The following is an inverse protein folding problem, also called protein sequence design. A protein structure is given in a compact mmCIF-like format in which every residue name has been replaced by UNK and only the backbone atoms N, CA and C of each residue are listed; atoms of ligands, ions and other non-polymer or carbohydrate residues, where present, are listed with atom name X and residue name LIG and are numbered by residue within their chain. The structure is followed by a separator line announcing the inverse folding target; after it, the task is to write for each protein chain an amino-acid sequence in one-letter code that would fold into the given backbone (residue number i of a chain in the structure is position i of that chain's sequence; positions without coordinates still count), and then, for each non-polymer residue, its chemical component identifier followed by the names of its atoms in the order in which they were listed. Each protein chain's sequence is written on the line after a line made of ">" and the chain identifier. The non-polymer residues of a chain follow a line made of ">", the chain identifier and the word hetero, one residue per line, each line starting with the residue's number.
data_IF_473252901610
#
_entry.id   IF_473252901610
#
_cell.length_a   1.000
_cell.length_b   1.000
_cell.length_c   1.000
_cell.angle_alpha   90.00
_cell.angle_beta   90.00
_cell.angle_gamma   90.00
#
_symmetry.space_group_name_H-M   'P 1'
#
loop_
_entity.id
_entity.type
_entity.pdbx_description
1 polymer ?
#
# COMPACT_ATOMS: atom_id res chain seq x y z
N UNK A 1 19.02 -8.14 9.43
CA UNK A 1 17.70 -8.52 9.23
C UNK A 1 16.55 -7.78 10.14
N UNK A 2 15.86 -7.05 9.96
CA UNK A 2 14.97 -6.16 10.56
C UNK A 2 14.03 -5.58 9.22
N UNK A 3 13.00 -5.88 8.80
CA UNK A 3 12.25 -4.86 7.75
C UNK A 3 11.47 -3.84 8.40
N UNK A 4 12.16 -2.20 7.92
CA UNK A 4 11.20 -1.20 9.22
C UNK A 4 9.66 -1.23 7.96
N UNK A 5 8.96 -1.95 8.04
CA UNK A 5 7.52 -1.41 7.55
C UNK A 5 6.55 -0.80 8.59
N UNK A 6 6.99 0.04 8.87
CA UNK A 6 5.38 1.01 10.03
C UNK A 6 4.59 1.05 8.91
N UNK A 7 3.88 -0.10 8.53
CA UNK A 7 2.41 -0.22 8.06
C UNK A 7 1.61 -0.65 9.35
N UNK A 8 1.85 -0.95 10.52
CA UNK A 8 1.55 -1.78 11.57
C UNK A 8 0.65 -0.24 12.50
N UNK A 9 1.03 0.55 12.81
CA UNK A 9 0.84 1.33 13.77
C UNK A 9 0.23 2.56 13.66
N UNK A 10 -0.67 3.00 12.52
CA UNK A 10 -1.01 3.87 12.10
C UNK A 10 -2.99 4.27 10.93
N UNK A 11 -2.66 2.88 11.01
CA UNK A 11 -4.52 2.51 10.36
C UNK A 11 -4.94 1.56 10.94
N UNK A 12 -6.36 1.16 12.02
CA UNK A 12 -6.98 0.29 11.77
C UNK A 12 -6.79 -0.90 11.03
N UNK A 13 -6.14 -1.63 11.15
CA UNK A 13 -6.86 -2.91 10.51
C UNK A 13 -7.52 -2.80 9.07
N UNK A 14 -8.99 -2.64 9.71
CA UNK A 14 -10.12 -2.87 9.02
C UNK A 14 -10.01 -1.52 7.61
N UNK A 15 -9.37 -0.51 7.77
CA UNK A 15 -9.56 0.60 6.50
C UNK A 15 -8.81 0.49 5.94
N UNK A 16 -7.37 -0.26 6.11
CA UNK A 16 -6.35 -0.49 5.14
C UNK A 16 -6.77 -1.86 4.57
N UNK A 17 -7.42 -2.81 4.54
CA UNK A 17 -7.91 -3.49 4.29
C UNK A 17 -8.71 -3.18 3.28
N UNK A 18 -9.64 -2.45 3.98
CA UNK A 18 -10.98 -2.15 3.23
C UNK A 18 -10.74 -1.10 2.06
N UNK A 19 -9.78 -0.11 1.79
CA UNK A 19 -9.00 0.41 0.58
C UNK A 19 -8.47 -0.78 -0.08
N UNK A 20 -7.67 -1.57 0.13
CA UNK A 20 -7.16 -2.81 -0.68
C UNK A 20 -8.48 -3.11 -1.88
N UNK A 21 -9.43 -3.85 -0.69
CA UNK A 21 -10.50 -4.64 -1.12
C UNK A 21 -11.47 -3.76 -2.75
N UNK A 22 -11.47 -2.56 -2.14
CA UNK A 22 -11.98 -1.52 -3.58
C UNK A 22 -10.90 -1.82 -4.36
N UNK A 23 -10.01 -1.53 -4.12
CA UNK A 23 -8.87 -1.19 -5.46
C UNK A 23 -8.71 -2.31 -5.75
N UNK A 24 -8.63 -3.35 -5.39
CA UNK A 24 -8.63 -4.80 -6.20
C UNK A 24 -9.72 -5.18 -6.84
N UNK A 25 -10.94 -4.67 -6.29
CA UNK A 25 -12.34 -4.83 -7.19
C UNK A 25 -12.19 -4.17 -8.94
N UNK A 26 -11.88 -2.66 -8.28
CA UNK A 26 -11.70 -2.28 -9.62
C UNK A 26 -10.79 -2.53 -10.38
N UNK A 27 -9.83 -2.83 -10.00
CA UNK A 27 -9.04 -3.89 -10.88
C UNK A 27 -9.39 -5.15 -11.78
N UNK A 28 -10.01 -5.95 -11.27
CA UNK A 28 -11.22 -6.81 -11.77
C UNK A 28 -11.93 -6.02 -12.39
N UNK A 29 -12.47 -5.35 -12.06
CA UNK A 29 -14.04 -4.99 -13.32
C UNK A 29 -13.36 -4.10 -14.24
N UNK A 30 -11.87 -3.46 -14.26
CA UNK A 30 -11.69 -2.43 -15.65
C UNK A 30 -11.14 -3.69 -16.45
N UNK A 31 -10.24 -4.87 -15.59
CA UNK A 31 -9.66 -5.99 -16.81
C UNK A 31 -10.58 -7.28 -17.50
N UNK A 32 -12.11 -6.62 -16.86
CA UNK A 32 -13.31 -7.67 -17.87
C UNK A 32 -13.55 -8.55 -17.11
N UNK A 33 -13.46 -8.62 -15.46
CA UNK A 33 -14.30 -9.96 -14.62
C UNK A 33 -13.36 -11.93 -14.68
N UNK A 34 -12.74 -11.43 -15.40
CA UNK A 34 -11.63 -12.57 -15.80
C UNK A 34 -10.90 -12.86 -14.27
N UNK A 35 -11.35 -14.50 -13.81
CA UNK A 35 -11.36 -15.12 -13.19
C UNK A 35 -9.50 -15.97 -13.15
N UNK A 36 -9.28 -15.99 -12.32
CA UNK A 36 -7.87 -16.21 -11.65
C UNK A 36 -6.64 -15.04 -11.76
N UNK A 37 -7.18 -14.16 -11.41
CA UNK A 37 -6.27 -12.99 -11.28
C UNK A 37 -6.61 -12.11 -9.71
N UNK A 38 -7.29 -12.54 -9.15
CA UNK A 38 -8.23 -11.97 -7.80
C UNK A 38 -6.50 -11.04 -7.05
N UNK A 39 -5.47 -12.60 -6.78
CA UNK A 39 -4.74 -12.48 -5.92
C UNK A 39 -3.54 -11.43 -6.85
N UNK A 40 -3.67 -11.26 -7.57
CA UNK A 40 -2.17 -10.39 -8.01
C UNK A 40 -3.18 -9.25 -8.59
N UNK A 41 -3.96 -8.97 -8.38
CA UNK A 41 -5.28 -7.68 -8.33
C UNK A 41 -5.27 -6.98 -6.92
N UNK A 42 -5.34 -8.04 -6.02
CA UNK A 42 -4.73 -7.82 -4.72
C UNK A 42 -3.38 -7.16 -4.00
N UNK A 43 -2.87 -8.22 -5.28
CA UNK A 43 -1.17 -7.42 -4.96
C UNK A 43 -0.85 -6.43 -5.13
N UNK A 44 -1.19 -6.00 -5.98
CA UNK A 44 -1.57 -4.58 -7.11
C UNK A 44 -2.01 -3.71 -6.28
N UNK A 45 -3.51 -3.76 -5.88
CA UNK A 45 -4.10 -2.89 -4.59
C UNK A 45 -3.14 -2.66 -3.44
N UNK A 46 -2.51 -3.43 -3.05
CA UNK A 46 -1.74 -3.44 -1.40
C UNK A 46 -0.43 -2.17 -2.02
N UNK A 47 0.03 -3.24 -3.22
CA UNK A 47 1.43 -2.13 -3.72
C UNK A 47 1.25 -0.61 -3.93
N UNK A 48 -0.05 -0.53 -4.49
CA UNK A 48 -0.77 1.42 -5.40
C UNK A 48 -0.68 1.69 -3.55
N UNK A 49 -1.58 1.24 -3.03
CA UNK A 49 -2.16 1.72 -1.70
C UNK A 49 -0.93 1.98 -0.10
N UNK A 50 0.49 1.36 -0.59
CA UNK A 50 1.63 1.40 0.55
C UNK A 50 2.36 2.48 -0.45
N UNK A 51 2.41 2.49 -1.65
CA UNK A 51 3.11 3.84 -2.49
C UNK A 51 2.74 4.46 -2.02
N UNK A 52 1.01 5.04 -2.58
CA UNK A 52 0.79 6.71 -2.21
C UNK A 52 0.72 7.04 -0.64
N UNK A 53 0.37 5.90 0.24
CA UNK A 53 0.27 6.12 1.56
C UNK A 53 2.00 6.53 2.16
N UNK A 54 3.09 6.50 0.84
CA UNK A 54 4.26 6.98 1.32
C UNK A 54 5.14 8.38 0.88
N UNK A 55 4.32 9.14 1.19
CA UNK A 55 4.49 10.89 1.38
C UNK A 55 5.78 10.97 2.59
N UNK A 56 5.38 10.22 3.63
CA UNK A 56 6.03 10.20 4.72
C UNK A 56 7.86 9.70 4.82
N UNK A 57 8.17 9.18 3.75
CA UNK A 57 9.50 8.34 3.25
C UNK A 57 10.54 9.74 3.27
N UNK A 58 10.17 10.73 2.49
CA UNK A 58 11.20 11.48 2.36
C UNK A 58 11.09 13.13 3.04
N UNK A 59 11.63 12.74 4.34
CA UNK A 59 11.45 14.34 5.26
C UNK A 59 13.04 14.15 5.99
N UNK A 60 13.57 12.37 5.76
CA UNK A 60 14.70 12.51 6.50
C UNK A 60 15.52 12.57 5.76
N UNK A 61 15.99 13.20 5.01
CA UNK A 61 17.60 13.43 4.30
C UNK A 61 18.46 15.02 5.11
N UNK A 62 17.43 15.33 6.04
CA UNK A 62 18.32 16.91 6.33
C UNK A 62 18.21 17.37 7.49
N UNK A 63 18.85 16.32 8.63
CA UNK A 63 19.30 16.49 10.32
C UNK A 63 20.33 15.87 10.92
N UNK A 64 21.25 15.84 9.87
CA UNK A 64 22.37 15.38 10.76
C UNK A 64 23.55 16.35 9.39
N UNK A 65 23.35 17.34 8.88
CA UNK A 65 24.22 18.47 9.13
C UNK A 65 24.87 19.62 9.95
N UNK A 66 25.41 19.11 11.17
CA UNK A 66 26.01 20.16 12.00
C UNK A 66 25.98 19.83 13.64
N UNK A 67 26.68 19.57 14.04
CA UNK A 67 27.78 19.74 15.23
C UNK A 67 28.92 19.00 15.64
#
# INVERSE_FOLDING_TARGET
>A
MNCPIIVHDWLPEPMLEHEIRLRAYYLFVRRGKREGHALDDWLKAENEIVHEMQPYRIRDSFLFRGN
#
